data_IF_237886686009
#
_entry.id   IF_237886686009
#
_cell.length_a   1.000
_cell.length_b   1.000
_cell.length_c   1.000
_cell.angle_alpha   90.00
_cell.angle_beta   90.00
_cell.angle_gamma   90.00
#
_symmetry.space_group_name_H-M   'P 1'
#
loop_
_entity.id
_entity.type
_entity.pdbx_description
1 polymer ?
#
# COMPACT_ATOMS: atom_id res chain seq x y z
N UNK A 1 24.01 -19.19 -9.73
CA UNK A 1 23.76 -17.92 -9.45
C UNK A 1 22.09 -18.10 -8.77
N UNK A 2 21.78 -18.08 -7.10
CA UNK A 2 20.70 -17.68 -6.96
C UNK A 2 20.21 -16.84 -6.12
N UNK A 3 19.10 -16.31 -6.69
CA UNK A 3 18.12 -15.18 -6.72
C UNK A 3 17.55 -14.83 -5.54
N UNK A 4 18.26 -15.36 -4.17
CA UNK A 4 17.75 -14.96 -2.90
C UNK A 4 18.43 -14.38 -2.30
N UNK A 5 19.50 -13.82 -2.69
CA UNK A 5 20.27 -12.88 -1.52
C UNK A 5 19.98 -11.57 -1.54
N UNK A 6 19.64 -11.10 -2.85
CA UNK A 6 19.12 -9.69 -3.11
C UNK A 6 18.02 -9.68 -2.59
N UNK A 7 16.75 -10.18 -2.58
CA UNK A 7 15.55 -9.88 -1.45
C UNK A 7 15.65 -9.50 0.04
N UNK A 8 16.80 -10.02 0.26
CA UNK A 8 16.69 -9.52 2.18
C UNK A 8 17.45 -8.88 1.86
N UNK A 9 18.32 -8.06 1.17
CA UNK A 9 19.21 -6.63 1.16
C UNK A 9 17.47 -5.46 0.87
N UNK A 10 16.85 -5.82 -0.42
CA UNK A 10 15.69 -4.99 -0.32
C UNK A 10 14.73 -4.99 0.62
N UNK A 11 14.11 -6.00 1.41
CA UNK A 11 13.59 -6.16 2.16
C UNK A 11 14.10 -5.54 3.19
N UNK A 12 15.27 -5.55 3.78
CA UNK A 12 16.14 -5.02 5.10
C UNK A 12 15.57 -2.86 4.57
N UNK A 13 16.37 -2.71 3.33
CA UNK A 13 16.05 -1.23 2.87
C UNK A 13 15.03 -0.68 2.76
N UNK A 14 13.94 -1.46 2.30
CA UNK A 14 12.67 -1.21 2.51
C UNK A 14 12.06 -0.96 4.14
N UNK A 15 12.46 -1.33 4.98
CA UNK A 15 12.53 -1.59 6.24
C UNK A 15 12.53 -0.51 7.22
N UNK A 16 13.97 -0.27 6.63
CA UNK A 16 15.10 0.89 7.43
C UNK A 16 14.17 2.52 6.88
N UNK A 17 13.68 2.35 5.69
CA UNK A 17 13.47 3.78 5.22
C UNK A 17 12.01 3.89 5.30
N UNK A 18 11.32 2.94 5.98
CA UNK A 18 9.59 3.04 5.99
C UNK A 18 9.37 2.63 8.02
N UNK A 19 10.76 2.60 8.89
CA UNK A 19 10.60 2.63 10.15
C UNK A 19 9.47 3.65 10.92
N UNK A 20 9.01 4.60 10.48
CA UNK A 20 7.80 5.61 10.91
C UNK A 20 6.31 5.08 11.02
N UNK A 21 6.09 3.88 10.50
CA UNK A 21 5.12 3.66 10.19
C UNK A 21 4.60 2.40 10.61
N UNK A 22 4.32 1.94 11.50
CA UNK A 22 3.80 0.32 11.49
C UNK A 22 3.66 -0.53 10.50
N UNK A 23 4.19 -1.46 10.60
CA UNK A 23 4.50 -2.87 9.77
C UNK A 23 3.70 -4.11 10.55
N UNK A 24 2.91 -4.28 10.82
CA UNK A 24 2.61 -5.71 11.66
C UNK A 24 3.33 -6.34 10.82
N UNK A 25 3.99 -7.70 11.49
CA UNK A 25 5.04 -9.21 11.59
C UNK A 25 4.91 -9.76 10.56
N UNK A 26 5.45 -10.09 9.36
CA UNK A 26 5.96 -11.14 8.65
C UNK A 26 5.01 -12.64 9.57
N UNK A 27 4.69 -13.02 7.87
CA UNK A 27 5.37 -14.26 7.82
C UNK A 27 4.26 -15.09 6.10
N UNK A 28 4.64 -14.98 5.17
CA UNK A 28 3.69 -15.33 4.23
C UNK A 28 3.39 -14.67 2.94
N UNK A 29 4.30 -13.45 2.24
CA UNK A 29 4.12 -12.58 0.92
C UNK A 29 3.31 -11.95 1.35
N UNK A 30 2.10 -11.60 2.18
CA UNK A 30 0.97 -10.73 1.63
C UNK A 30 1.03 -9.03 2.41
N UNK A 31 2.33 -8.94 2.75
CA UNK A 31 2.85 -7.24 3.69
C UNK A 31 3.30 -6.33 2.82
N UNK A 32 3.03 -6.12 1.02
CA UNK A 32 3.53 -5.26 0.56
C UNK A 32 2.69 -3.95 0.04
N UNK A 33 1.28 -4.05 1.12
CA UNK A 33 0.39 -2.91 0.95
C UNK A 33 0.32 -2.00 2.56
N UNK A 34 0.56 -0.91 2.44
CA UNK A 34 0.45 -0.32 3.30
C UNK A 34 -0.58 1.02 3.26
N UNK A 35 -1.96 0.61 4.35
CA UNK A 35 -3.14 1.71 4.32
C UNK A 35 -2.50 2.91 4.43
N UNK A 36 -3.01 3.29 4.09
CA UNK A 36 -2.95 5.56 4.65
C UNK A 36 -3.80 5.31 5.19
N UNK A 37 -5.01 5.87 4.49
CA UNK A 37 -6.29 6.11 5.06
C UNK A 37 -7.42 5.23 4.96
N UNK A 38 -8.44 4.82 5.60
CA UNK A 38 -9.93 4.62 5.58
C UNK A 38 -10.85 6.04 6.06
N UNK A 39 -11.74 5.56 5.52
CA UNK A 39 -12.97 6.65 5.54
C UNK A 39 -14.16 5.85 4.86
N UNK A 40 -15.40 5.90 5.79
CA UNK A 40 -16.81 5.59 5.31
C UNK A 40 -16.34 3.83 4.70
N UNK A 41 -16.00 3.45 5.13
CA UNK A 41 -15.70 1.96 4.23
C UNK A 41 -14.42 1.92 3.13
N UNK A 42 -14.14 3.04 3.10
CA UNK A 42 -12.95 2.97 1.88
C UNK A 42 -11.50 3.01 2.20
N UNK A 43 -10.52 2.34 1.70
CA UNK A 43 -9.33 2.40 2.19
C UNK A 43 -8.38 2.71 0.68
N UNK A 44 -7.43 3.31 1.16
CA UNK A 44 -6.38 3.96 0.46
C UNK A 44 -4.98 2.79 0.76
N UNK A 45 -4.62 1.96 0.16
CA UNK A 45 -3.54 1.56 -0.04
C UNK A 45 -2.59 2.05 -0.72
N UNK A 46 -0.91 1.41 -0.59
CA UNK A 46 -0.14 2.10 -1.03
C UNK A 46 0.92 0.50 -1.29
N UNK A 47 0.76 0.04 -2.72
CA UNK A 47 2.23 -1.03 -2.36
C UNK A 47 3.22 -0.36 -2.50
N UNK A 48 4.15 -0.89 -1.72
CA UNK A 48 5.84 -0.63 -0.95
C UNK A 48 6.45 -0.81 -2.21
N UNK A 49 6.33 -1.93 -2.96
CA UNK A 49 6.97 -2.56 -3.92
C UNK A 49 7.07 -1.81 -5.39
N UNK A 50 6.01 -1.20 -5.86
CA UNK A 50 5.64 -0.24 -6.71
C UNK A 50 5.82 0.72 -6.53
N UNK A 51 5.22 1.01 -5.55
CA UNK A 51 5.11 3.08 -5.00
C UNK A 51 3.64 3.31 -5.49
N UNK A 52 2.89 2.14 -5.66
CA UNK A 52 1.56 2.45 -6.68
C UNK A 52 0.56 2.69 -5.46
N UNK A 53 -0.86 3.92 -5.85
CA UNK A 53 -1.67 3.43 -4.65
C UNK A 53 -2.87 2.91 -5.47
N UNK A 54 -3.55 2.12 -4.23
CA UNK A 54 -5.06 2.18 -4.69
C UNK A 54 -5.83 2.20 -3.76
N UNK A 55 -7.35 2.76 -4.20
CA UNK A 55 -8.60 2.80 -3.33
C UNK A 55 -9.58 1.37 -3.46
N UNK A 56 -9.48 0.69 -2.64
CA UNK A 56 -10.66 -0.30 -2.22
C UNK A 56 -11.99 0.42 -1.37
N UNK A 57 -12.89 -0.36 -1.93
CA UNK A 57 -14.32 0.23 -1.63
C UNK A 57 -14.85 -1.21 -0.05
N UNK A 58 -15.42 -0.88 0.37
CA UNK A 58 -15.93 -1.83 1.45
C UNK A 58 -15.67 -2.91 1.54
N UNK A 59 -16.12 -3.47 0.27
CA UNK A 59 -15.90 -4.73 0.12
C UNK A 59 -14.64 -5.25 -0.34
N UNK A 60 -13.74 -4.69 -0.21
CA UNK A 60 -12.14 -5.12 -0.57
C UNK A 60 -11.60 -5.13 -2.31
N UNK A 61 -12.92 -4.20 -3.00
CA UNK A 61 -12.69 -4.36 -4.64
C UNK A 61 -11.54 -2.96 -4.95
N UNK A 62 -11.15 -3.01 -5.45
CA UNK A 62 -10.17 -2.17 -6.24
C UNK A 62 -10.78 -1.66 -7.12
N UNK A 63 -11.33 0.06 -6.76
CA UNK A 63 -12.00 0.69 -7.74
C UNK A 63 -11.34 1.09 -8.55
N UNK A 64 -10.10 2.14 -8.10
CA UNK A 64 -9.01 2.81 -8.37
C UNK A 64 -7.63 2.60 -8.00
N UNK A 65 -6.67 2.97 -8.98
CA UNK A 65 -5.12 2.51 -8.72
C UNK A 65 -4.36 3.73 -9.49
N UNK A 66 -2.98 4.27 -9.01
CA UNK A 66 -2.66 5.18 -9.62
C UNK A 66 -1.34 5.59 -9.27
N UNK A 67 -0.23 5.66 -9.26
CA UNK A 67 1.01 5.97 -9.08
C UNK A 67 1.35 7.44 -8.46
N UNK A 68 0.01 8.62 -8.62
CA UNK A 68 0.06 9.41 -7.61
C UNK A 68 -0.54 9.81 -6.60
N UNK A 69 -0.56 9.87 -5.83
CA UNK A 69 -1.09 10.06 -4.10
C UNK A 69 -2.32 11.36 -4.38
N UNK A 70 -2.10 12.35 -4.81
CA UNK A 70 -2.81 13.32 -5.39
C UNK A 70 -4.29 12.68 -6.01
N UNK A 71 -4.12 12.02 -7.19
CA UNK A 71 -5.00 11.56 -7.85
C UNK A 71 -5.76 11.02 -6.86
N UNK A 72 -5.22 9.60 -6.31
CA UNK A 72 -5.87 9.19 -5.29
C UNK A 72 -6.77 9.94 -4.28
N UNK A 73 -6.28 10.58 -3.48
CA UNK A 73 -7.27 11.46 -2.45
C UNK A 73 -8.20 12.40 -3.75
N UNK A 74 -8.27 12.90 -4.30
CA UNK A 74 -9.20 13.26 -5.06
C UNK A 74 -10.43 12.20 -5.25
N UNK A 75 -10.17 11.33 -5.89
CA UNK A 75 -10.76 9.89 -6.51
C UNK A 75 -11.52 9.45 -5.04
N UNK A 76 -10.58 9.52 -4.06
CA UNK A 76 -10.86 8.72 -2.73
C UNK A 76 -12.36 9.52 -1.77
N UNK A 77 -11.89 11.34 -2.20
CA UNK A 77 -13.08 12.07 -1.41
C UNK A 77 -14.00 12.17 -2.54
N UNK A 78 -14.34 12.01 -3.79
CA UNK A 78 -15.51 11.76 -4.61
C UNK A 78 -15.86 10.38 -4.46
N UNK A 79 -15.04 9.32 -4.17
CA UNK A 79 -15.86 7.94 -3.81
C UNK A 79 -16.58 7.89 -2.27
N UNK A 80 -16.01 8.64 -1.39
CA UNK A 80 -16.57 8.64 0.06
C UNK A 80 -17.29 9.87 0.24
N UNK A 81 -18.04 11.28 -0.49
CA UNK A 81 -18.87 11.95 -0.63
C UNK A 81 -20.38 11.10 -0.37
N UNK A 82 -21.18 11.30 0.64
CA UNK A 82 -22.36 10.61 0.29
C UNK A 82 -23.00 11.49 -0.72
#
# INVERSE_FOLDING_TARGET
MTFGDDINEIIKTITFTHYNNSFAKTLGGELWWRQIRELNGYKIQQDILSQHYRILSEENQGIYSSFELDEIEKRFIEVTKP
#
